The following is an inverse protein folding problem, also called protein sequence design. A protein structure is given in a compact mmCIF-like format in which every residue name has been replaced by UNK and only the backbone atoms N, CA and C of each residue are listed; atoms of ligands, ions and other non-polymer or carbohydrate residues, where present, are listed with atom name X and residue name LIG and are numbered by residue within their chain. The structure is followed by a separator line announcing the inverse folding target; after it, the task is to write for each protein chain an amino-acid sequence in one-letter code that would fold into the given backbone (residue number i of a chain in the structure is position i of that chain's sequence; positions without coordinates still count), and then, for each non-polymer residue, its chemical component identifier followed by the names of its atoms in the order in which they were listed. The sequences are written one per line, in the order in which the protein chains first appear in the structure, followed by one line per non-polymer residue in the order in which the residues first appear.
data_IF_989955468161
#
_entry.id   IF_989955468161
#
_cell.length_a   1.000
_cell.length_b   1.000
_cell.length_c   1.000
_cell.angle_alpha   90.00
_cell.angle_beta   90.00
_cell.angle_gamma   90.00
#
_symmetry.space_group_name_H-M   'P 1'
#
loop_
_entity.id
_entity.type
_entity.pdbx_description
1 polymer ?
#
# COMPACT_ATOMS: atom_id res chain seq x y z
N UNK A 1 -2.52 -22.33 -13.40
CA UNK A 1 -1.21 -22.01 -14.33
C UNK A 1 -0.49 -20.77 -13.38
N UNK A 2 0.36 -21.01 -12.28
CA UNK A 2 0.81 -19.71 -12.13
C UNK A 2 1.76 -19.16 -13.71
N UNK A 3 1.41 -17.86 -14.30
CA UNK A 3 1.94 -17.30 -15.43
C UNK A 3 3.18 -16.69 -14.31
N UNK A 4 4.59 -17.05 -14.70
CA UNK A 4 5.90 -16.98 -14.29
C UNK A 4 6.35 -15.90 -15.06
N UNK A 5 5.62 -14.34 -14.45
CA UNK A 5 6.22 -13.47 -15.45
C UNK A 5 7.68 -13.09 -14.92
N UNK A 6 8.08 -13.58 -15.80
CA UNK A 6 9.59 -13.00 -16.27
C UNK A 6 9.87 -11.49 -15.09
N UNK A 7 10.22 -11.23 -14.23
CA UNK A 7 10.99 -10.25 -13.04
C UNK A 7 12.15 -9.30 -14.19
N UNK A 8 12.16 -8.41 -15.03
CA UNK A 8 13.32 -8.08 -15.37
C UNK A 8 14.39 -7.64 -14.11
N UNK A 9 15.49 -8.17 -14.57
CA UNK A 9 16.90 -7.28 -13.95
C UNK A 9 17.67 -6.07 -14.31
N UNK A 10 17.59 -5.47 -13.26
CA UNK A 10 18.48 -4.33 -13.53
C UNK A 10 19.81 -4.05 -13.25
N UNK A 11 20.49 -3.63 -13.53
CA UNK A 11 22.18 -3.33 -12.79
C UNK A 11 22.55 -1.99 -12.40
N UNK A 12 22.83 -1.97 -11.26
CA UNK A 12 23.03 -0.61 -10.82
C UNK A 12 24.83 -0.31 -10.26
N UNK A 13 25.06 0.59 -11.10
CA UNK A 13 26.42 0.81 -9.63
C UNK A 13 26.45 1.31 -8.38
N UNK A 14 27.22 0.44 -7.67
CA UNK A 14 27.71 0.53 -6.49
C UNK A 14 28.92 1.25 -6.22
N UNK A 15 29.59 1.48 -4.98
CA UNK A 15 30.50 1.90 -4.78
C UNK A 15 31.93 0.89 -5.02
N UNK A 16 31.58 -0.20 -4.96
CA UNK A 16 32.42 -1.82 -5.25
C UNK A 16 32.34 -2.09 -6.66
N UNK A 17 31.13 -1.27 -7.65
CA UNK A 17 31.35 -2.25 -8.75
C UNK A 17 30.03 -2.33 -9.05
N UNK A 18 29.67 -2.94 -10.51
CA UNK A 18 27.92 -2.99 -10.83
C UNK A 18 27.13 -4.46 -10.27
N UNK A 19 26.66 -4.02 -9.73
CA UNK A 19 25.56 -5.29 -9.20
C UNK A 19 24.29 -5.53 -9.49
N UNK A 20 24.12 -6.52 -10.10
CA UNK A 20 22.52 -7.30 -10.86
C UNK A 20 21.18 -7.21 -9.57
N UNK A 21 20.10 -6.20 -9.73
CA UNK A 21 19.20 -6.84 -8.71
C UNK A 21 17.92 -6.81 -10.11
N UNK A 22 16.82 -7.18 -9.03
CA UNK A 22 15.19 -7.60 -9.62
C UNK A 22 14.89 -6.08 -9.55
N UNK A 23 13.99 -5.74 -10.54
CA UNK A 23 13.28 -4.61 -10.11
C UNK A 23 12.76 -4.07 -8.96
N UNK A 24 11.91 -5.00 -8.33
CA UNK A 24 11.27 -5.07 -7.07
C UNK A 24 12.43 -4.84 -5.49
N UNK A 25 13.48 -5.61 -5.71
CA UNK A 25 14.69 -5.42 -5.08
C UNK A 25 15.78 -4.13 -5.15
N UNK A 26 15.72 -3.61 -6.58
CA UNK A 26 16.36 -2.49 -6.57
C UNK A 26 15.34 -0.79 -6.36
N UNK A 27 13.62 -1.24 -6.03
CA UNK A 27 12.91 -0.26 -5.25
C UNK A 27 12.95 -0.33 -3.77
N UNK A 28 13.13 -1.78 -3.00
CA UNK A 28 13.59 -1.82 -1.45
C UNK A 28 14.71 -1.31 -1.08
N UNK A 29 15.60 -1.05 -2.18
CA UNK A 29 16.89 -0.41 -1.61
C UNK A 29 16.55 1.21 -1.43
N UNK A 30 15.89 1.52 -2.04
CA UNK A 30 14.92 2.87 -2.50
C UNK A 30 13.99 3.07 -1.21
N UNK A 31 13.69 2.22 -0.67
CA UNK A 31 12.59 2.35 0.69
C UNK A 31 10.71 2.44 -0.24
N UNK A 32 11.11 1.80 -0.97
CA UNK A 32 9.57 1.31 -2.07
C UNK A 32 9.50 0.19 -1.99
N UNK A 33 8.08 0.03 -1.30
CA UNK A 33 7.43 -1.61 -0.89
C UNK A 33 6.11 -1.54 -1.80
N UNK A 34 5.91 -2.37 -2.26
CA UNK A 34 4.66 -2.73 -3.35
C UNK A 34 3.66 -3.73 -2.94
N UNK A 35 2.26 -3.50 -2.70
CA UNK A 35 1.18 -4.03 -2.13
C UNK A 35 0.54 -3.70 -3.67
N UNK A 36 0.73 -5.40 -4.49
CA UNK A 36 0.37 -5.44 -5.50
C UNK A 36 -0.88 -6.24 -6.30
N UNK A 37 -1.22 -7.27 -5.01
CA UNK A 37 -1.96 -8.25 -4.72
C UNK A 37 -3.29 -8.51 -3.91
N UNK A 38 -3.87 -9.36 -3.70
CA UNK A 38 -4.75 -10.01 -2.64
C UNK A 38 -4.18 -9.79 -1.67
N UNK A 39 -4.46 -9.33 -0.71
CA UNK A 39 -4.16 -9.49 0.90
C UNK A 39 -4.28 -10.93 1.05
N UNK A 40 -3.23 -11.51 1.56
CA UNK A 40 -3.31 -12.86 2.62
C UNK A 40 -1.85 -12.98 2.92
N UNK A 41 -1.78 -14.28 3.86
CA UNK A 41 -0.98 -14.32 4.59
C UNK A 41 1.08 -14.32 4.53
N UNK A 42 1.16 -14.95 3.15
CA UNK A 42 2.33 -14.55 2.21
C UNK A 42 2.60 -13.18 1.99
N UNK A 43 1.76 -12.37 1.27
CA UNK A 43 1.73 -10.77 0.64
C UNK A 43 1.90 -10.37 2.33
N UNK A 44 1.84 -10.84 3.10
CA UNK A 44 1.50 -9.71 4.82
C UNK A 44 2.71 -10.22 5.14
N UNK A 45 3.24 -11.64 5.39
CA UNK A 45 4.52 -12.02 6.06
C UNK A 45 5.77 -11.00 5.29
N UNK A 46 5.65 -11.01 3.86
CA UNK A 46 6.45 -10.37 2.94
C UNK A 46 7.00 -9.05 3.39
N UNK A 47 5.48 -7.86 3.14
CA UNK A 47 5.88 -6.85 3.27
C UNK A 47 5.86 -6.37 4.92
N UNK A 48 5.55 -7.51 5.42
CA UNK A 48 5.84 -6.89 7.11
C UNK A 48 7.35 -7.09 7.35
N UNK A 49 8.11 -8.28 6.54
CA UNK A 49 9.43 -8.45 6.69
C UNK A 49 10.37 -7.38 5.88
N UNK A 50 9.88 -6.68 5.03
CA UNK A 50 10.43 -5.37 4.66
C UNK A 50 10.27 -4.33 5.27
N UNK A 51 9.12 -4.13 5.85
CA UNK A 51 9.05 -3.21 6.67
C UNK A 51 9.75 -3.08 7.99
N UNK A 52 9.72 -4.25 8.52
CA UNK A 52 11.23 -4.39 9.47
C UNK A 52 12.47 -4.29 9.12
N UNK A 53 12.98 -5.07 7.79
CA UNK A 53 14.16 -4.67 7.37
C UNK A 53 14.60 -3.40 7.22
N UNK A 54 13.82 -2.35 6.78
CA UNK A 54 14.15 -1.05 6.43
C UNK A 54 14.12 -0.21 7.53
N UNK A 55 13.45 -0.60 8.58
CA UNK A 55 13.97 -0.15 10.17
C UNK A 55 14.56 -0.51 10.83
N UNK A 56 15.36 -1.56 10.36
CA UNK A 56 16.53 -1.71 10.80
C UNK A 56 17.74 -1.28 9.99
N UNK A 57 17.68 -0.86 8.66
CA UNK A 57 18.53 -0.41 8.11
C UNK A 57 18.97 1.62 8.25
N UNK A 58 17.32 2.33 8.22
CA UNK A 58 17.52 3.43 8.67
C UNK A 58 16.02 3.83 9.65
N UNK A 59 15.92 4.11 11.00
CA UNK A 59 14.88 3.96 11.71
C UNK A 59 14.01 5.38 11.51
N UNK A 60 14.81 6.20 10.92
CA UNK A 60 14.47 7.71 10.77
C UNK A 60 13.57 7.87 9.26
N UNK A 61 14.08 7.45 8.70
CA UNK A 61 14.11 7.59 6.80
C UNK A 61 12.54 6.89 6.40
N UNK A 62 11.93 7.75 6.19
CA UNK A 62 10.41 7.60 5.57
C UNK A 62 10.28 6.01 4.66
N UNK A 63 9.39 5.63 4.60
CA UNK A 63 9.17 4.54 3.68
C UNK A 63 8.21 4.73 3.02
N UNK A 64 8.05 4.22 1.87
CA UNK A 64 6.65 4.20 0.89
C UNK A 64 6.30 3.15 0.48
N UNK A 65 5.05 2.49 0.80
CA UNK A 65 4.07 1.91 0.51
C UNK A 65 2.83 2.58 -0.62
N UNK A 66 3.27 1.44 -1.71
CA UNK A 66 2.61 1.70 -2.96
C UNK A 66 1.65 0.63 -2.87
N UNK A 67 0.07 0.88 -2.94
CA UNK A 67 -1.04 -0.09 -3.30
C UNK A 67 -1.77 0.34 -4.30
N UNK A 68 -2.08 -1.14 -4.81
CA UNK A 68 -2.89 -1.53 -5.83
C UNK A 68 -3.31 -2.83 -5.38
N UNK A 69 -4.69 -2.71 -4.43
CA UNK A 69 -5.07 -4.04 -3.74
C UNK A 69 -6.67 -3.99 -3.97
N UNK A 70 -7.32 -5.22 -4.09
CA UNK A 70 -8.46 -5.58 -4.02
C UNK A 70 -9.04 -5.67 -2.60
N UNK A 71 -7.98 -5.89 -1.56
CA UNK A 71 -8.25 -6.03 -0.16
C UNK A 71 -7.87 -7.50 -0.08
N UNK A 72 -8.79 -8.33 0.83
CA UNK A 72 -7.98 -9.69 1.39
C UNK A 72 -8.78 -10.12 2.71
N UNK A 73 -7.67 -11.01 3.61
CA UNK A 73 -7.66 -11.05 4.49
C UNK A 73 -7.97 -10.05 6.00
N UNK A 74 -8.62 -9.87 6.04
CA UNK A 74 -8.36 -9.18 7.64
C UNK A 74 -7.25 -8.86 8.85
N UNK A 75 -7.18 -10.06 8.95
CA UNK A 75 -6.06 -10.04 9.95
C UNK A 75 -4.70 -10.28 9.17
N UNK A 76 -4.32 -10.67 7.73
CA UNK A 76 -3.15 -10.81 7.05
C UNK A 76 -3.20 -9.00 7.12
N UNK A 77 -4.00 -7.94 6.45
CA UNK A 77 -3.80 -6.94 6.41
C UNK A 77 -3.56 -6.45 7.90
N UNK A 78 -4.60 -6.81 8.97
CA UNK A 78 -3.89 -6.15 10.31
C UNK A 78 -2.55 -6.12 10.96
N UNK A 79 -1.72 -7.29 10.58
CA UNK A 79 -0.43 -7.67 10.76
C UNK A 79 0.57 -6.51 9.94
N UNK A 80 0.33 -6.35 8.70
CA UNK A 80 0.69 -5.12 7.99
C UNK A 80 0.30 -3.93 8.37
N UNK A 81 -0.80 -3.17 8.87
CA UNK A 81 -1.11 -1.90 9.50
C UNK A 81 -0.79 -2.08 10.76
N UNK A 82 -0.46 -3.33 11.83
CA UNK A 82 0.12 -2.86 12.96
C UNK A 82 1.58 -3.08 12.96
N UNK A 83 2.03 -3.20 12.29
CA UNK A 83 3.76 -3.41 11.69
C UNK A 83 4.34 -1.55 10.99
N UNK A 84 3.31 -1.26 10.15
CA UNK A 84 3.04 0.27 9.88
C UNK A 84 3.29 1.25 11.14
N UNK A 85 2.39 0.65 12.01
CA UNK A 85 2.06 1.51 12.94
C UNK A 85 3.56 1.59 14.36
N UNK A 86 3.80 0.37 14.47
CA UNK A 86 4.89 -0.21 14.81
C UNK A 86 6.24 0.53 14.86
N UNK A 87 6.97 0.31 13.51
CA UNK A 87 8.15 0.45 13.30
C UNK A 87 8.10 2.30 13.23
N UNK A 88 9.75 2.14 13.87
CA UNK A 88 10.40 3.91 13.71
C UNK A 88 9.82 4.98 12.66
N UNK A 89 10.32 4.38 11.75
CA UNK A 89 9.98 5.07 10.22
C UNK A 89 8.54 5.41 9.97
N UNK A 90 7.99 6.62 9.35
CA UNK A 90 7.13 6.76 9.33
C UNK A 90 6.68 6.19 7.50
N UNK A 91 5.69 5.51 7.28
CA UNK A 91 5.20 4.79 5.88
C UNK A 91 4.20 5.52 5.63
N UNK A 92 4.45 6.35 4.56
CA UNK A 92 4.01 6.98 3.21
C UNK A 92 3.04 6.21 2.39
N UNK A 93 1.70 6.12 2.19
CA UNK A 93 0.57 5.17 1.52
C UNK A 93 0.47 6.10 -0.18
N UNK A 94 0.74 5.33 -1.21
CA UNK A 94 0.17 6.08 -2.24
C UNK A 94 -0.48 4.48 -2.98
N UNK A 95 -2.16 5.18 -3.36
CA UNK A 95 -2.46 4.43 -4.04
C UNK A 95 -2.28 4.60 -5.73
N UNK A 96 -1.70 3.25 -6.29
CA UNK A 96 -1.72 3.48 -8.00
C UNK A 96 -2.67 2.31 -8.11
N UNK A 97 -3.81 2.53 -8.78
CA UNK A 97 -4.93 2.00 -9.76
C UNK A 97 -6.29 1.75 -8.65
N UNK A 98 -5.71 0.76 -7.92
CA UNK A 98 -7.09 0.84 -6.70
C UNK A 98 -6.49 0.50 -5.25
N UNK A 99 -7.38 0.49 -4.20
CA UNK A 99 -7.16 0.03 -2.65
C UNK A 99 -8.26 0.40 -2.40
N UNK A 100 -8.85 -1.04 -2.39
CA UNK A 100 -10.56 -1.36 -1.69
C UNK A 100 -10.46 -2.41 -0.31
N UNK A 101 -11.60 -2.28 0.19
CA UNK A 101 -11.48 -3.33 1.40
C UNK A 101 -9.84 -3.10 2.39
N UNK A 102 -9.82 -3.93 2.57
CA UNK A 102 -8.44 -3.96 3.57
C UNK A 102 -7.19 -3.57 3.00
N UNK A 103 -7.22 -3.05 1.26
CA UNK A 103 -6.45 -1.88 0.72
C UNK A 103 -6.51 -0.45 1.05
N UNK A 104 -7.88 -0.16 1.31
CA UNK A 104 -8.60 0.68 1.73
C UNK A 104 -7.89 1.45 3.35
N UNK A 105 -8.07 0.23 4.26
CA UNK A 105 -7.52 0.19 5.25
C UNK A 105 -6.16 0.84 5.58
N UNK A 106 -5.44 0.19 4.70
CA UNK A 106 -3.93 0.06 5.00
C UNK A 106 -3.56 1.80 4.01
N UNK A 107 -4.17 2.33 3.38
CA UNK A 107 -3.73 3.00 2.39
C UNK A 107 -4.07 4.74 3.53
N UNK A 108 -5.37 4.46 4.31
CA UNK A 108 -6.19 5.15 5.30
C UNK A 108 -5.07 5.11 6.45
N UNK A 109 -4.60 4.27 7.02
CA UNK A 109 -3.55 3.91 7.80
C UNK A 109 -1.83 4.34 7.38
N UNK A 110 -1.57 5.05 6.41
CA UNK A 110 -0.48 5.52 6.78
C UNK A 110 -0.21 7.30 7.30
N UNK A 111 1.06 7.62 7.59
CA UNK A 111 1.52 8.69 8.54
C UNK A 111 0.58 9.64 8.11
N UNK A 112 0.15 10.70 8.85
CA UNK A 112 -0.44 11.56 8.39
C UNK A 112 0.22 12.68 7.97
N UNK A 113 -0.40 13.25 6.44
CA UNK A 113 0.02 14.11 5.79
C UNK A 113 0.51 13.27 4.48
N UNK A 114 0.90 11.53 4.95
CA UNK A 114 1.51 11.20 3.63
C UNK A 114 0.77 10.14 2.98
N UNK A 115 -0.34 10.75 3.03
CA UNK A 115 -1.18 9.41 2.70
C UNK A 115 -1.79 10.27 1.12
N UNK A 116 -1.63 9.18 0.12
CA UNK A 116 -1.65 9.96 -1.50
C UNK A 116 -1.99 8.64 -2.65
N UNK A 117 -3.06 9.40 -3.43
CA UNK A 117 -3.40 8.90 -4.13
C UNK A 117 -3.20 9.31 -5.97
N UNK A 118 -3.16 8.94 -7.07
CA UNK A 118 -2.93 8.99 -8.15
C UNK A 118 -4.40 9.27 -9.01
N UNK A 119 -4.94 10.08 -9.66
CA UNK A 119 -5.54 10.77 -10.25
C UNK A 119 -6.57 9.86 -10.68
N UNK A 120 -6.40 8.77 -11.11
CA UNK A 120 -7.26 7.46 -11.38
C UNK A 120 -7.49 6.58 -10.70
N UNK A 121 -6.87 6.78 -9.63
CA UNK A 121 -7.45 5.61 -8.84
C UNK A 121 -8.66 5.98 -7.53
N UNK A 122 -9.08 4.38 -7.73
CA UNK A 122 -10.41 4.08 -6.98
C UNK A 122 -9.84 3.40 -5.37
N UNK A 123 -10.72 4.11 -4.51
CA UNK A 123 -10.71 3.99 -3.38
C UNK A 123 -11.90 3.04 -3.19
N UNK A 124 -12.34 2.36 -2.55
CA UNK A 124 -13.61 1.46 -1.70
C UNK A 124 -13.77 0.90 -0.18
N UNK A 125 -14.59 1.06 0.50
CA UNK A 125 -14.18 0.85 1.91
C UNK A 125 -15.75 0.26 2.06
N UNK A 126 -15.54 -0.87 2.59
CA UNK A 126 -17.42 -1.65 3.04
C UNK A 126 -16.66 -2.63 4.50
N UNK A 127 -18.02 -2.90 4.64
CA UNK A 127 -17.90 -3.83 6.09
C UNK A 127 -17.29 -4.78 5.91
N UNK A 128 -16.74 -5.37 5.23
CA UNK A 128 -16.09 -6.86 4.92
C UNK A 128 -17.11 -7.75 4.03
N UNK A 129 -16.58 -9.12 4.15
CA UNK A 129 -17.44 -9.94 3.66
C UNK A 129 -17.37 -11.33 4.21
N UNK A 130 -18.40 -12.26 4.96
CA UNK A 130 -18.54 -13.50 5.77
C UNK A 130 -19.10 -14.64 5.16
N UNK A 131 -18.62 -15.79 4.94
CA UNK A 131 -19.42 -16.96 5.46
C UNK A 131 -19.00 -18.21 5.91
N UNK A 132 -19.95 -18.90 6.48
CA UNK A 132 -19.90 -20.13 7.76
C UNK A 132 -20.78 -21.18 7.50
N UNK A 133 -20.12 -21.83 7.95
CA UNK A 133 -21.40 -23.25 7.60
C UNK A 133 -21.11 -23.86 9.31
N UNK A 134 -21.58 -24.91 9.94
CA UNK A 134 -21.00 -25.80 10.96
C UNK A 134 -22.38 -25.77 12.05
N UNK A 135 -21.75 -26.18 13.08
CA UNK A 135 -23.00 -26.42 14.22
C UNK A 135 -23.63 -25.09 14.67
N UNK A 136 -24.61 -24.95 15.30
CA UNK A 136 -25.32 -23.70 15.60
C UNK A 136 -24.56 -22.72 16.48
N UNK A 137 -23.51 -23.43 18.05
CA UNK A 137 -22.84 -22.55 18.36
C UNK A 137 -21.20 -21.86 17.81
N UNK A 138 -20.85 -22.96 16.56
CA UNK A 138 -20.19 -22.33 15.70
C UNK A 138 -19.79 -21.22 14.83
N UNK A 139 -21.48 -21.60 14.62
CA UNK A 139 -21.73 -20.51 13.79
C UNK A 139 -21.75 -19.41 14.25
N UNK A 140 -22.40 -18.90 15.57
CA UNK A 140 -22.65 -17.77 17.11
C UNK A 140 -21.10 -17.55 17.10
N UNK A 141 -20.22 -18.47 17.42
CA UNK A 141 -18.77 -17.85 17.57
C UNK A 141 -18.17 -16.92 16.36
N UNK A 142 -18.16 -17.56 15.25
CA UNK A 142 -17.72 -16.86 13.79
C UNK A 142 -18.28 -15.63 13.60
N UNK A 143 -19.72 -15.57 13.53
CA UNK A 143 -20.52 -14.58 13.60
C UNK A 143 -20.12 -13.27 14.59
N UNK A 144 -19.78 -13.39 15.97
CA UNK A 144 -19.08 -13.05 16.77
C UNK A 144 -17.98 -11.84 16.63
N UNK A 145 -17.32 -12.90 15.99
CA UNK A 145 -15.58 -12.60 15.54
C UNK A 145 -15.74 -11.70 14.11
N UNK A 146 -16.75 -11.56 13.15
CA UNK A 146 -16.87 -11.11 12.01
C UNK A 146 -17.53 -10.14 12.33
N UNK A 147 -18.66 -9.85 13.30
CA UNK A 147 -18.73 -8.23 13.95
C UNK A 147 -17.66 -7.83 14.68
N UNK A 148 -16.60 -8.23 15.23
CA UNK A 148 -15.48 -7.77 16.27
C UNK A 148 -14.57 -7.07 15.05
N UNK A 149 -14.51 -7.73 14.01
CA UNK A 149 -12.97 -7.55 12.68
C UNK A 149 -13.96 -6.23 12.23
N UNK A 150 -15.28 -6.01 11.81
CA UNK A 150 -15.97 -5.20 10.99
C UNK A 150 -15.78 -3.76 12.32
N UNK A 151 -16.17 -4.10 12.72
CA UNK A 151 -16.12 -2.97 13.86
C UNK A 151 -14.54 -2.24 14.24
N UNK A 152 -13.46 -3.19 14.23
CA UNK A 152 -11.72 -2.76 14.28
C UNK A 152 -11.90 -2.27 12.98
N UNK A 153 -12.30 -2.71 12.05
CA UNK A 153 -12.12 -2.07 10.63
C UNK A 153 -12.27 -0.24 10.37
N UNK A 154 -13.80 -0.49 11.44
CA UNK A 154 -14.73 1.08 11.49
C UNK A 154 -14.17 1.95 12.14
N UNK A 155 -13.03 1.22 13.41
CA UNK A 155 -12.67 2.03 14.54
C UNK A 155 -10.73 2.63 13.91
N UNK A 156 -10.41 1.83 12.98
CA UNK A 156 -8.90 2.71 12.28
C UNK A 156 -9.54 3.74 11.18
N UNK A 157 -10.31 3.20 10.46
CA UNK A 157 -10.99 4.09 9.42
C UNK A 157 -11.49 5.45 10.22
N UNK A 158 -11.73 5.78 11.62
CA UNK A 158 -12.68 6.56 12.25
C UNK A 158 -11.45 7.35 12.54
N UNK A 159 -10.67 6.97 13.04
CA UNK A 159 -9.33 6.76 13.93
C UNK A 159 -8.21 8.01 12.35
N UNK A 160 -8.21 7.40 11.31
CA UNK A 160 -7.03 7.78 10.47
C UNK A 160 -7.85 8.90 9.77
N UNK A 161 -9.31 8.89 9.39
CA UNK A 161 -10.35 10.29 8.88
C UNK A 161 -10.31 11.11 9.51
N UNK A 162 -10.70 11.01 10.45
CA UNK A 162 -11.27 11.88 12.03
C UNK A 162 -12.92 12.01 11.75
N UNK A 163 -13.52 10.76 11.53
CA UNK A 163 -14.96 10.70 11.16
C UNK A 163 -15.11 10.16 12.54
N UNK A 164 -16.57 10.26 12.98
CA UNK A 164 -16.98 9.32 14.39
C UNK A 164 -17.61 7.94 13.75
N UNK A 165 -17.24 7.36 14.43
CA UNK A 165 -17.58 5.13 14.28
C UNK A 165 -18.89 5.50 13.58
N UNK A 166 -19.75 6.23 14.01
CA UNK A 166 -21.24 5.68 13.80
C UNK A 166 -21.56 6.55 12.33
N UNK A 167 -20.68 7.38 12.28
CA UNK A 167 -20.44 8.01 10.17
C UNK A 167 -19.54 6.86 9.60
N UNK A 168 -18.86 6.31 10.05
CA UNK A 168 -17.99 5.15 9.23
C UNK A 168 -18.85 4.09 9.16
N UNK A 169 -19.10 3.11 10.46
CA UNK A 169 -20.34 2.21 10.16
C UNK A 169 -21.42 2.12 9.29
N UNK A 170 -22.02 3.59 9.00
CA UNK A 170 -23.15 3.69 8.21
C UNK A 170 -22.28 3.68 6.58
N UNK A 171 -21.26 4.35 6.70
CA UNK A 171 -20.45 4.71 5.33
C UNK A 171 -20.33 3.31 4.55
N UNK A 172 -19.92 2.36 5.27
CA UNK A 172 -19.48 1.03 5.02
C UNK A 172 -20.30 -0.01 5.27
N UNK A 173 -21.26 0.17 5.59
CA UNK A 173 -22.71 -0.67 5.18
C UNK A 173 -22.88 -1.62 3.93
N UNK A 174 -22.84 -0.66 3.04
CA UNK A 174 -22.51 -1.01 1.32
C UNK A 174 -21.14 -0.42 0.77
N UNK A 175 -20.72 -1.20 -0.32
CA UNK A 175 -19.65 -0.65 -1.35
C UNK A 175 -19.84 0.69 -1.20
N UNK A 176 -18.79 1.32 -0.92
CA UNK A 176 -19.12 2.98 -1.32
C UNK A 176 -17.22 3.25 -1.98
N UNK A 177 -17.44 3.51 -3.57
CA UNK A 177 -16.68 3.58 -4.34
C UNK A 177 -16.42 5.01 -4.20
N UNK A 178 -15.17 5.95 -4.12
CA UNK A 178 -14.56 6.70 -4.05
C UNK A 178 -13.32 6.72 -5.37
N UNK A 179 -13.37 7.77 -6.24
CA UNK A 179 -12.37 8.38 -6.54
C UNK A 179 -11.24 9.27 -5.93
N UNK A 180 -10.03 9.64 -6.01
CA UNK A 180 -9.12 10.54 -5.68
C UNK A 180 -9.76 11.54 -5.05
N UNK A 181 -10.27 12.47 -5.95
CA UNK A 181 -10.91 13.66 -4.81
C UNK A 181 -12.09 13.31 -3.81
N UNK A 182 -13.13 12.30 -4.41
CA UNK A 182 -13.94 12.36 -3.14
C UNK A 182 -12.96 10.93 -1.79
N UNK A 183 -12.01 10.32 -2.38
CA UNK A 183 -11.08 9.75 -0.87
C UNK A 183 -10.56 11.22 0.16
N UNK A 184 -9.89 11.68 -0.88
CA UNK A 184 -9.30 12.68 -0.31
C UNK A 184 -10.19 13.67 0.68
N UNK A 185 -11.14 13.94 0.05
CA UNK A 185 -12.87 14.52 0.74
C UNK A 185 -13.18 14.22 2.01
N UNK A 186 -13.44 12.55 1.99
CA UNK A 186 -13.45 11.92 3.01
C UNK A 186 -12.59 11.57 4.15
N UNK A 187 -11.36 11.92 3.99
CA UNK A 187 -10.37 11.70 4.86
C UNK A 187 -9.71 10.31 4.70
N UNK A 188 -9.62 9.90 3.70
CA UNK A 188 -8.75 8.28 3.38
C UNK A 188 -7.43 8.61 3.07
N UNK A 189 -6.95 9.94 2.17
CA UNK A 189 -6.02 10.33 1.79
C UNK A 189 -5.80 11.97 2.36
N UNK A 190 -4.61 12.14 2.04
CA UNK A 190 -3.99 13.48 2.27
C UNK A 190 -4.14 14.35 0.84
N UNK A 191 -3.95 14.05 -0.01
CA UNK A 191 -3.68 14.79 -1.05
C UNK A 191 -3.58 13.69 -2.42
N UNK A 192 -4.13 14.23 -3.76
CA UNK A 192 -3.85 13.72 -5.28
C UNK A 192 -2.73 13.88 -6.20
N UNK A 193 -1.89 12.94 -6.25
CA UNK A 193 -0.59 13.48 -6.98
C UNK A 193 -0.88 13.55 -8.10
N UNK A 194 -0.39 15.11 -8.37
CA UNK A 194 -0.85 15.01 -10.14
C UNK A 194 1.30 14.64 -10.50
N UNK A 195 0.99 15.03 -12.09
CA UNK A 195 2.58 14.69 -12.83
C UNK A 195 3.57 14.83 -11.70
N UNK A 196 4.80 14.71 -11.46
CA UNK A 196 5.86 15.35 -10.84
C UNK A 196 6.57 16.18 -12.23
N UNK A 197 6.28 17.39 -11.46
CA UNK A 197 7.21 18.23 -12.59
C UNK A 197 8.59 18.11 -12.07
N UNK A 198 9.49 17.25 -12.95
CA UNK A 198 10.95 17.19 -12.83
C UNK A 198 11.64 17.37 -11.78
N UNK A 199 11.41 16.26 -10.81
CA UNK A 199 12.05 16.32 -9.67
C UNK A 199 12.82 14.97 -10.42
N UNK A 200 14.23 14.88 -11.11
CA UNK A 200 15.35 13.77 -10.95
C UNK A 200 14.90 12.96 -9.91
N UNK A 201 14.68 11.64 -10.04
CA UNK A 201 15.19 10.69 -9.26
C UNK A 201 16.71 10.82 -8.99
N UNK A 202 17.35 11.43 -7.80
CA UNK A 202 18.68 11.55 -7.56
C UNK A 202 19.04 9.85 -7.72
N UNK A 203 19.74 9.53 -8.23
CA UNK A 203 20.40 8.46 -8.89
C UNK A 203 19.50 7.73 -10.33
N UNK A 204 18.98 7.95 -10.98
CA UNK A 204 19.00 8.01 -12.59
C UNK A 204 19.43 9.18 -13.49
N UNK A 205 20.79 8.84 -14.02
CA UNK A 205 21.27 9.26 -15.09
C UNK A 205 20.97 8.75 -16.38
N UNK A 206 20.13 9.65 -17.14
CA UNK A 206 19.62 9.57 -18.29
C UNK A 206 20.69 8.88 -19.23
N UNK A 207 21.20 8.22 -19.66
CA UNK A 207 22.37 7.40 -20.83
C UNK A 207 21.90 8.83 -21.88
N UNK A 208 22.55 10.03 -21.54
CA UNK A 208 22.82 10.65 -22.89
C UNK A 208 22.63 10.17 -24.08
N UNK A 209 21.66 10.48 -25.20
CA UNK A 209 21.82 10.29 -26.49
C UNK A 209 22.77 10.64 -27.00
N UNK A 210 23.82 10.08 -27.37
CA UNK A 210 24.82 10.25 -28.23
C UNK A 210 24.22 10.88 -29.24
N UNK A 211 24.44 12.23 -29.86
CA UNK A 211 23.97 13.05 -30.70
C UNK A 211 25.23 12.54 -31.93
N UNK A 212 25.30 12.10 -32.97
CA UNK A 212 26.23 11.05 -33.70
C UNK A 212 26.92 12.50 -33.99
N UNK A 213 28.51 11.54 -34.31
CA UNK A 213 28.89 11.82 -35.47
C UNK A 213 28.64 13.06 -36.30
N UNK A 214 28.93 14.00 -36.45
CA UNK A 214 28.97 14.46 -37.92
C UNK A 214 30.11 14.37 -38.11
N UNK A 215 30.55 13.59 -39.59
CA UNK A 215 31.84 14.36 -40.28
C UNK A 215 32.39 15.20 -40.30
N UNK A 216 34.01 15.66 -40.12
CA UNK A 216 34.58 16.62 -40.39
C UNK A 216 34.44 16.40 -42.44
N UNK A 217 33.85 17.50 -42.75
CA UNK A 217 34.43 18.85 -43.56
C UNK A 217 33.17 19.95 -43.73
#
# INVERSE_FOLDING_TARGET
MRSQHLVPMVVGETAFGERAYDIYSRLLAERVVMLGAPVGDEIANLIVAQLIHLEGEDPEKEISLYINSPGGSVYAGLAIYDTMQYIGPPVSTICVGMAMSMGAVLLAGGAPGKRFALPNSKIMIHQGTAGMEGAPADIEIHAREVLSQRKRAAEIIAKHTGKSIEQVEADIDRDRFMDAAEARAYGLIDDVLHGRKTTRLEGFVPLELQEGERPRC
#
